data_IF_226220452020
#
_entry.id   IF_226220452020
#
_cell.length_a   1.000
_cell.length_b   1.000
_cell.length_c   1.000
_cell.angle_alpha   90.00
_cell.angle_beta   90.00
_cell.angle_gamma   90.00
#
_symmetry.space_group_name_H-M   'P 1'
#
loop_
_entity.id
_entity.type
_entity.pdbx_description
1 polymer ?
#
# COMPACT_ATOMS: atom_id res chain seq x y z
N UNK A 1 1.94 22.78 -12.79
CA UNK A 1 1.67 22.88 -11.82
C UNK A 1 1.61 21.37 -11.16
N UNK A 2 2.66 21.22 -10.17
CA UNK A 2 2.06 19.66 -9.11
C UNK A 2 1.52 19.82 -8.80
N UNK A 3 0.99 18.20 -9.25
CA UNK A 3 -0.21 17.67 -8.69
C UNK A 3 -0.08 17.28 -6.68
N UNK A 4 -1.23 17.52 -6.22
CA UNK A 4 -1.11 17.41 -4.98
C UNK A 4 -0.89 16.36 -4.67
N UNK A 5 -0.60 15.18 -4.87
CA UNK A 5 -0.56 13.57 -4.32
C UNK A 5 1.42 13.53 -4.26
N UNK A 6 1.64 14.24 -5.63
CA UNK A 6 3.04 14.46 -5.63
C UNK A 6 3.89 15.38 -4.59
N UNK A 7 2.82 16.37 -4.91
CA UNK A 7 3.71 17.30 -3.28
C UNK A 7 4.20 16.38 -2.00
N UNK A 8 2.58 15.41 -1.35
CA UNK A 8 2.53 14.55 -0.44
C UNK A 8 3.46 13.87 -0.30
N UNK A 9 4.06 13.20 -1.45
CA UNK A 9 4.76 12.17 -1.47
C UNK A 9 6.83 12.94 -1.06
N UNK A 10 6.73 14.30 -2.12
CA UNK A 10 8.07 14.54 -1.61
C UNK A 10 8.15 14.83 -0.31
N UNK A 11 7.17 15.47 0.43
CA UNK A 11 6.94 15.68 2.00
C UNK A 11 7.30 14.72 2.62
N UNK A 12 6.92 13.50 2.25
CA UNK A 12 7.12 12.66 3.08
C UNK A 12 8.48 12.02 2.78
N UNK A 13 9.32 12.01 1.98
CA UNK A 13 10.63 11.44 1.48
C UNK A 13 11.34 12.24 2.25
N UNK A 14 11.10 13.66 2.33
CA UNK A 14 11.53 14.73 2.93
C UNK A 14 11.62 15.55 4.28
N UNK A 15 11.14 13.80 4.83
CA UNK A 15 10.71 13.85 6.42
C UNK A 15 9.90 15.23 6.95
N UNK A 16 9.33 15.97 6.14
CA UNK A 16 8.48 17.66 6.33
C UNK A 16 6.92 17.10 7.19
N UNK A 17 6.45 15.88 6.14
CA UNK A 17 5.22 15.21 6.91
C UNK A 17 5.46 14.56 8.18
N UNK A 18 4.27 14.44 9.22
CA UNK A 18 3.97 14.06 10.04
C UNK A 18 4.06 12.73 10.29
N UNK A 19 5.18 11.64 9.74
CA UNK A 19 4.98 10.38 9.90
C UNK A 19 5.81 9.85 10.87
N UNK A 20 5.63 9.39 11.81
CA UNK A 20 6.54 8.75 13.33
C UNK A 20 6.98 7.68 12.60
N UNK A 21 6.57 6.54 11.68
CA UNK A 21 6.32 5.25 11.47
C UNK A 21 5.89 4.97 10.18
N UNK A 22 6.69 5.38 9.41
CA UNK A 22 6.60 5.06 7.89
C UNK A 22 7.04 3.30 7.72
N UNK A 23 6.01 2.52 6.89
CA UNK A 23 6.52 1.64 6.50
C UNK A 23 6.83 0.93 5.26
N UNK A 24 7.83 0.42 4.58
CA UNK A 24 8.10 0.00 3.33
C UNK A 24 8.17 -1.63 3.21
N UNK A 25 7.18 -1.75 2.26
CA UNK A 25 6.64 -3.04 2.30
C UNK A 25 6.74 -3.42 0.27
N UNK A 26 8.29 -4.47 0.43
CA UNK A 26 9.25 -4.98 -0.60
C UNK A 26 8.75 -6.27 -0.60
N UNK A 27 9.78 -6.67 -2.03
CA UNK A 27 9.16 -8.54 -2.19
C UNK A 27 11.18 -8.61 -2.85
N UNK A 28 11.29 -9.82 -3.07
CA UNK A 28 12.45 -10.63 -3.78
C UNK A 28 11.75 -10.18 -5.25
N UNK A 29 11.26 -9.27 -6.08
CA UNK A 29 10.85 -8.73 -7.01
C UNK A 29 11.30 -7.47 -7.11
N UNK A 30 11.39 -6.52 -6.45
CA UNK A 30 11.84 -5.03 -6.21
C UNK A 30 11.87 -5.30 -4.86
N UNK A 31 12.99 -5.01 -4.45
CA UNK A 31 13.82 -4.77 -3.12
C UNK A 31 13.60 -3.29 -2.23
N UNK A 32 13.35 -2.64 -1.40
CA UNK A 32 13.55 -1.68 -0.94
C UNK A 32 14.64 -0.16 -0.59
N UNK A 33 15.89 -1.31 -1.41
CA UNK A 33 16.88 -0.54 -1.12
C UNK A 33 16.92 0.74 -1.87
N UNK A 34 16.34 0.88 -2.91
CA UNK A 34 16.08 2.32 -3.81
C UNK A 34 15.32 2.69 -3.56
N UNK A 35 14.07 2.67 -2.78
CA UNK A 35 13.34 3.49 -1.92
C UNK A 35 14.06 4.70 -1.00
N UNK A 36 14.65 3.53 0.04
CA UNK A 36 15.58 4.03 1.33
C UNK A 36 16.31 4.99 0.55
N UNK A 37 17.29 4.56 -0.22
CA UNK A 37 18.07 5.85 -0.89
C UNK A 37 17.34 7.27 -1.19
N UNK A 38 15.93 7.17 -1.67
CA UNK A 38 15.61 8.19 -1.77
C UNK A 38 14.91 9.20 -0.48
N UNK A 39 14.48 8.61 0.41
CA UNK A 39 14.81 9.10 1.85
C UNK A 39 16.15 9.19 1.99
N UNK A 40 17.16 9.18 1.84
CA UNK A 40 18.75 9.74 2.41
C UNK A 40 18.82 10.43 1.51
N UNK A 41 18.36 10.37 0.16
CA UNK A 41 18.48 11.85 -0.73
C UNK A 41 17.96 12.97 -0.17
N UNK A 42 16.85 12.70 0.13
CA UNK A 42 15.75 13.77 0.37
C UNK A 42 15.90 14.08 1.97
N UNK A 43 16.83 13.67 2.49
CA UNK A 43 16.73 14.03 4.08
C UNK A 43 18.12 15.08 4.42
N UNK A 44 17.43 15.86 4.81
CA UNK A 44 18.89 16.90 5.88
C UNK A 44 19.49 16.75 6.83
N UNK A 45 18.57 15.65 7.59
CA UNK A 45 19.27 15.62 8.89
C UNK A 45 20.02 14.26 8.80
N UNK A 46 20.57 13.40 10.09
CA UNK A 46 21.21 12.32 10.45
C UNK A 46 20.79 11.66 10.17
N UNK A 47 21.03 10.39 9.48
CA UNK A 47 20.68 9.03 9.27
C UNK A 47 21.67 7.88 10.19
N UNK A 48 20.45 7.30 10.60
CA UNK A 48 20.59 6.71 11.63
C UNK A 48 20.29 4.89 11.41
N UNK A 49 20.97 4.06 11.22
CA UNK A 49 21.00 2.67 10.77
C UNK A 49 21.05 1.58 11.78
N UNK A 50 19.50 0.92 11.44
CA UNK A 50 19.56 -0.08 12.38
C UNK A 50 19.48 -1.33 11.64
N UNK A 51 20.52 -2.13 11.68
CA UNK A 51 21.06 -3.41 10.56
C UNK A 51 20.28 -4.50 11.48
N UNK A 52 19.70 -5.43 10.83
CA UNK A 52 19.39 -7.30 11.02
C UNK A 52 19.91 -8.01 10.29
N UNK A 53 20.02 -7.51 8.99
CA UNK A 53 20.51 -8.13 8.21
C UNK A 53 21.75 -7.55 6.90
N UNK A 54 21.83 -6.24 7.61
CA UNK A 54 23.38 -5.28 6.31
C UNK A 54 24.75 -5.66 7.45
N UNK A 55 24.99 -6.70 6.86
CA UNK A 55 26.72 -6.78 7.35
C UNK A 55 27.71 -5.37 7.34
N UNK A 56 27.45 -4.49 6.53
CA UNK A 56 28.61 -3.57 5.98
C UNK A 56 27.29 -2.54 6.35
N UNK A 57 28.05 -1.53 6.99
CA UNK A 57 27.53 0.04 7.41
C UNK A 57 27.27 0.71 5.81
N UNK A 58 25.89 1.21 5.53
CA UNK A 58 26.23 1.95 4.78
C UNK A 58 27.05 3.19 4.46
N UNK A 59 27.26 3.68 3.30
CA UNK A 59 28.41 5.15 3.33
C UNK A 59 27.19 6.42 3.94
N UNK A 60 25.99 6.37 3.55
CA UNK A 60 25.16 7.15 4.01
C UNK A 60 25.13 7.43 5.36
N UNK A 61 24.84 6.14 6.45
CA UNK A 61 24.81 6.25 7.43
C UNK A 61 25.61 7.06 8.53
N UNK A 62 25.09 7.78 9.47
CA UNK A 62 25.65 8.47 10.18
C UNK A 62 26.16 7.38 11.21
N UNK A 63 25.12 7.09 12.00
CA UNK A 63 25.42 6.08 13.00
C UNK A 63 24.57 5.11 12.56
N UNK A 64 25.48 3.78 13.02
CA UNK A 64 25.10 2.08 12.78
C UNK A 64 25.64 1.25 14.09
N UNK A 65 24.09 0.57 14.44
CA UNK A 65 24.27 -0.79 14.84
C UNK A 65 23.78 -1.84 14.45
N UNK A 66 24.23 -2.73 14.89
CA UNK A 66 23.62 -3.89 14.88
C UNK A 66 22.47 -4.62 15.92
N UNK A 67 21.98 -5.01 15.19
CA UNK A 67 20.70 -5.57 15.92
C UNK A 67 20.48 -6.76 15.88
N UNK A 68 21.07 -8.00 15.47
CA UNK A 68 20.79 -9.63 15.47
C UNK A 68 21.46 -9.99 16.72
N UNK A 69 21.66 -9.52 17.98
CA UNK A 69 21.76 -9.47 19.36
C UNK A 69 21.37 -8.29 19.84
N UNK A 70 20.91 -7.42 19.81
CA UNK A 70 20.33 -5.97 20.12
C UNK A 70 18.96 -6.72 20.72
N UNK A 71 18.86 -6.45 22.98
CA UNK A 71 17.20 -6.19 22.88
C UNK A 71 16.96 -4.82 22.79
N UNK A 72 15.33 -4.48 22.85
CA UNK A 72 15.16 -3.53 22.60
C UNK A 72 15.53 -2.42 23.42
N UNK A 73 15.72 -2.48 24.99
CA UNK A 73 16.54 -1.12 25.22
C UNK A 73 17.63 -0.88 24.90
N UNK A 74 18.51 -1.48 24.19
CA UNK A 74 19.90 -1.25 24.27
C UNK A 74 19.45 -0.38 22.90
N UNK A 75 18.20 -0.78 21.89
CA UNK A 75 18.40 -0.38 20.62
C UNK A 75 17.60 1.41 21.26
N UNK A 76 16.81 1.43 22.22
CA UNK A 76 16.12 2.79 23.03
C UNK A 76 17.39 3.51 23.43
N UNK A 77 18.14 3.13 24.33
CA UNK A 77 19.54 3.76 24.67
C UNK A 77 20.55 4.10 23.36
N UNK A 78 20.46 3.77 22.55
CA UNK A 78 21.49 4.15 21.18
C UNK A 78 20.69 4.85 20.59
N UNK A 79 19.32 4.98 20.21
CA UNK A 79 18.07 5.83 19.55
C UNK A 79 18.47 7.34 20.13
N UNK A 80 18.51 7.55 21.39
CA UNK A 80 18.54 8.48 22.41
C UNK A 80 19.61 9.25 22.61
N UNK A 81 20.92 8.34 22.47
CA UNK A 81 22.33 8.73 22.61
C UNK A 81 22.36 9.39 21.14
N UNK A 82 21.91 9.22 19.95
CA UNK A 82 22.42 9.57 18.83
C UNK A 82 21.35 10.09 18.08
N UNK A 83 20.56 10.53 18.81
CA UNK A 83 19.10 11.45 18.21
C UNK A 83 19.18 12.86 18.90
N UNK A 84 20.11 12.63 19.89
CA UNK A 84 20.49 13.73 21.13
C UNK A 84 22.02 14.98 20.89
N UNK A 85 22.75 14.03 20.35
CA UNK A 85 24.34 14.57 20.40
C UNK A 85 24.31 15.09 19.02
N UNK A 86 23.27 15.31 18.13
CA UNK A 86 23.27 16.11 16.93
C UNK A 86 22.49 16.98 16.89
N UNK A 87 22.55 18.57 15.98
CA UNK A 87 22.26 19.57 15.77
C UNK A 87 20.31 19.79 15.81
N UNK A 88 19.82 20.54 16.45
CA UNK A 88 18.41 20.59 16.77
C UNK A 88 17.51 21.04 15.32
N UNK A 89 18.44 21.54 14.35
CA UNK A 89 17.69 22.10 13.16
C UNK A 89 16.99 21.21 12.19
N UNK A 90 17.04 20.04 12.67
CA UNK A 90 16.66 19.28 11.06
C UNK A 90 16.27 17.92 12.07
N UNK A 91 15.05 16.96 11.58
CA UNK A 91 14.49 16.03 11.61
C UNK A 91 15.69 14.84 11.33
N UNK A 92 15.62 13.66 12.48
CA UNK A 92 16.79 12.53 12.12
C UNK A 92 15.84 11.72 11.78
N UNK A 93 16.63 10.68 10.64
CA UNK A 93 16.01 9.84 9.74
C UNK A 93 16.58 8.29 10.37
N UNK A 94 15.72 7.57 11.21
CA UNK A 94 16.26 5.95 11.32
C UNK A 94 15.87 5.23 10.11
N UNK A 95 16.75 4.42 9.75
CA UNK A 95 16.23 3.34 9.04
C UNK A 95 16.53 2.42 9.57
N UNK A 96 15.36 0.99 9.56
CA UNK A 96 15.36 -0.25 9.82
C UNK A 96 15.34 -1.16 9.04
N UNK A 97 16.27 -1.76 8.48
CA UNK A 97 16.32 -2.74 7.05
C UNK A 97 15.54 -4.26 7.04
N UNK A 98 15.06 -4.41 8.44
CA UNK A 98 14.17 -5.76 7.54
C UNK A 98 13.41 -6.00 9.79
N UNK A 99 12.19 -5.91 9.46
CA UNK A 99 11.31 -6.26 11.04
C UNK A 99 11.35 -7.35 10.77
N UNK A 100 11.32 -8.42 9.87
CA UNK A 100 10.84 -10.06 9.65
C UNK A 100 12.05 -10.73 10.66
N UNK A 101 13.21 -10.24 11.40
CA UNK A 101 13.89 -10.32 12.04
C UNK A 101 13.07 -10.35 13.79
N UNK A 102 12.53 -10.03 13.77
CA UNK A 102 10.99 -9.79 15.05
C UNK A 102 10.54 -11.13 15.76
N UNK A 103 10.98 -11.35 17.12
CA UNK A 103 9.63 -12.54 17.19
C UNK A 103 8.75 -12.23 16.90
N UNK A 104 7.83 -12.73 16.57
CA UNK A 104 5.41 -12.97 16.37
C UNK A 104 5.25 -11.87 17.94
N UNK A 105 4.63 -11.44 17.65
CA UNK A 105 3.71 -10.69 18.75
C UNK A 105 4.82 -9.55 19.27
N UNK A 106 5.80 -9.32 18.77
CA UNK A 106 6.79 -8.30 19.57
C UNK A 106 6.75 -6.99 18.88
N UNK A 107 6.23 -7.26 17.54
CA UNK A 107 6.32 -5.89 16.59
C UNK A 107 5.56 -4.61 17.08
N UNK A 108 4.65 -4.74 17.70
CA UNK A 108 3.95 -3.58 17.97
C UNK A 108 4.42 -2.80 19.34
N UNK A 109 5.43 -3.97 20.67
CA UNK A 109 6.05 -3.39 21.61
C UNK A 109 7.36 -2.65 20.89
N UNK A 110 7.70 -3.41 20.16
CA UNK A 110 8.92 -2.95 19.02
C UNK A 110 8.82 -1.55 18.66
N UNK A 111 7.62 -1.41 17.74
CA UNK A 111 7.26 -0.49 17.04
C UNK A 111 7.47 1.30 18.52
N UNK A 112 6.58 0.60 18.73
CA UNK A 112 6.08 1.93 19.88
C UNK A 112 7.21 2.19 21.20
N UNK A 113 7.94 1.59 21.01
CA UNK A 113 9.31 1.89 22.35
C UNK A 113 10.61 2.56 21.68
N UNK A 114 10.11 2.57 19.52
CA UNK A 114 11.20 3.16 19.24
C UNK A 114 10.58 4.62 18.27
N UNK A 115 9.51 4.43 18.16
CA UNK A 115 8.78 5.84 18.04
C UNK A 115 8.72 7.48 18.85
N UNK A 116 9.47 8.32 18.23
CA UNK A 116 9.96 8.90 19.18
C UNK A 116 9.33 10.83 18.18
N UNK A 117 9.26 11.91 18.98
CA UNK A 117 8.77 12.82 18.12
C UNK A 117 10.53 13.92 17.48
N UNK A 118 11.35 13.26 18.27
CA UNK A 118 12.71 14.50 17.46
C UNK A 118 13.41 13.33 15.98
N UNK A 119 12.81 12.43 16.21
CA UNK A 119 12.59 11.44 14.39
C UNK A 119 11.89 10.53 14.24
N UNK A 120 12.18 10.27 12.84
CA UNK A 120 11.11 9.43 11.68
C UNK A 120 11.73 8.37 11.41
N UNK A 121 10.95 7.24 11.58
CA UNK A 121 11.81 5.30 11.66
C UNK A 121 10.50 5.44 10.46
N UNK A 122 11.80 5.04 9.47
CA UNK A 122 11.24 3.92 8.23
C UNK A 122 11.69 2.75 8.31
N UNK A 123 10.97 1.74 8.14
CA UNK A 123 11.12 0.27 8.64
C UNK A 123 10.78 -0.25 7.29
N UNK A 124 11.40 -1.33 6.83
CA UNK A 124 11.50 -2.70 5.86
C UNK A 124 10.67 -3.60 6.45
N UNK A 125 10.02 -4.50 5.82
CA UNK A 125 9.13 -5.79 5.85
C UNK A 125 9.26 -6.49 4.52
N UNK A 126 9.83 -7.55 4.35
CA UNK A 126 9.94 -8.35 3.10
C UNK A 126 8.71 -9.35 3.37
N UNK A 127 7.84 -9.42 2.31
CA UNK A 127 6.55 -10.23 2.27
C UNK A 127 6.74 -11.73 1.60
N UNK A 128 7.97 -11.65 1.36
CA UNK A 128 8.13 -13.06 0.92
C UNK A 128 8.87 -13.73 2.12
N UNK A 129 9.36 -13.75 3.32
CA UNK A 129 9.82 -14.42 4.63
C UNK A 129 8.84 -14.75 4.88
N UNK A 130 8.58 -16.18 5.26
CA UNK A 130 7.18 -17.01 5.53
C UNK A 130 7.20 -16.63 7.02
N UNK A 131 6.13 -16.07 7.51
CA UNK A 131 5.77 -15.88 9.13
C UNK A 131 4.80 -17.70 9.26
N UNK A 132 4.79 -17.46 10.56
CA UNK A 132 4.19 -18.46 11.52
C UNK A 132 3.26 -18.07 11.69
N UNK A 133 2.03 -18.51 11.57
CA UNK A 133 0.61 -17.85 11.86
C UNK A 133 0.67 -18.75 13.78
N UNK A 134 0.36 -17.45 14.28
CA UNK A 134 0.39 -17.44 15.91
C UNK A 134 -1.60 -17.52 16.26
N UNK A 135 -1.66 -18.38 16.40
CA UNK A 135 -3.29 -18.64 17.30
C UNK A 135 -3.79 -17.34 17.90
N UNK A 136 -4.70 -16.23 17.63
CA UNK A 136 -5.21 -15.44 17.99
C UNK A 136 -4.48 -14.24 18.10
N UNK A 137 -3.33 -13.91 17.21
CA UNK A 137 -2.38 -12.72 16.98
C UNK A 137 -2.77 -12.82 15.64
N UNK A 138 -2.38 -10.94 14.60
CA UNK A 138 -3.17 -11.01 13.45
C UNK A 138 -0.94 -11.28 12.92
N UNK A 139 -1.25 -11.61 11.78
CA UNK A 139 -0.12 -11.65 10.87
C UNK A 139 0.88 -10.72 11.20
N UNK A 140 2.26 -10.50 11.34
CA UNK A 140 2.73 -9.27 11.10
C UNK A 140 2.28 -8.17 10.07
N UNK A 141 2.61 -8.33 9.35
CA UNK A 141 1.93 -7.93 7.90
C UNK A 141 1.13 -6.87 8.09
N UNK A 142 0.00 -7.29 8.60
CA UNK A 142 -1.31 -7.09 9.26
C UNK A 142 -1.33 -5.51 10.29
N UNK A 143 -0.55 -5.92 11.15
CA UNK A 143 -0.23 -5.56 12.51
C UNK A 143 0.93 -4.40 12.19
N UNK A 144 1.80 -4.22 11.39
CA UNK A 144 2.52 -3.04 10.69
C UNK A 144 1.87 -2.26 10.05
N UNK A 145 0.99 -3.07 9.17
CA UNK A 145 0.30 -2.12 8.11
C UNK A 145 -0.91 -1.15 8.93
N UNK A 146 -1.44 -1.72 9.97
CA UNK A 146 -2.63 -0.88 10.66
C UNK A 146 -1.99 0.38 11.76
N UNK A 147 -0.71 -0.22 12.12
CA UNK A 147 0.33 0.81 13.30
C UNK A 147 1.32 1.97 12.26
N UNK A 148 1.14 1.67 10.87
CA UNK A 148 1.90 2.32 9.93
C UNK A 148 1.29 3.72 9.76
N UNK A 149 1.72 5.33 9.61
CA UNK A 149 0.79 5.98 9.51
C UNK A 149 1.08 6.67 7.47
N UNK A 150 2.08 5.40 6.93
CA UNK A 150 2.44 6.10 6.02
C UNK A 150 2.87 4.65 5.12
N UNK A 151 2.71 3.96 4.52
CA UNK A 151 3.29 2.75 3.95
C UNK A 151 3.33 3.33 2.77
N UNK A 152 4.48 2.44 2.30
CA UNK A 152 5.15 2.36 1.06
C UNK A 152 5.47 0.71 0.53
N UNK A 153 4.25 0.23 -0.51
CA UNK A 153 4.54 -1.01 -1.43
C UNK A 153 5.12 -0.64 -2.91
N UNK A 154 6.24 -1.52 -2.88
CA UNK A 154 7.16 -1.51 -3.56
C UNK A 154 6.93 -2.58 -4.69
N UNK A 155 7.23 -2.30 -6.18
CA UNK A 155 6.90 -3.37 -7.18
C UNK A 155 7.30 -3.05 -7.79
N UNK A 156 7.76 -3.79 -9.24
CA UNK A 156 8.77 -3.32 -10.62
C UNK A 156 7.36 -3.25 -11.55
N UNK A 157 8.19 -2.04 -12.27
CA UNK A 157 7.43 -1.04 -13.41
C UNK A 157 6.97 -2.36 -14.26
N UNK A 158 7.62 -3.02 -14.97
CA UNK A 158 7.48 -3.50 -16.68
C UNK A 158 6.78 -4.88 -16.42
N UNK A 159 6.29 -5.15 -15.38
CA UNK A 159 5.21 -6.61 -14.70
C UNK A 159 4.40 -6.63 -15.34
N UNK A 160 3.64 -7.10 -16.65
CA UNK A 160 2.33 -7.00 -17.09
C UNK A 160 1.49 -8.16 -16.15
N UNK A 161 1.97 -9.25 -15.85
CA UNK A 161 1.24 -10.12 -15.14
C UNK A 161 1.94 -10.57 -13.79
N UNK A 162 1.68 -9.62 -12.74
CA UNK A 162 1.84 -10.01 -11.26
C UNK A 162 1.85 -11.76 -10.77
N UNK A 163 0.62 -12.29 -11.25
CA UNK A 163 0.21 -13.71 -10.71
C UNK A 163 1.33 -14.42 -11.34
N UNK A 164 1.78 -14.26 -12.08
CA UNK A 164 2.54 -15.30 -12.92
C UNK A 164 4.16 -15.22 -12.29
N UNK A 165 4.37 -14.05 -12.01
CA UNK A 165 5.70 -13.51 -11.61
C UNK A 165 5.85 -13.74 -9.95
N UNK A 166 4.71 -13.99 -9.32
CA UNK A 166 4.47 -14.48 -7.85
C UNK A 166 4.56 -16.26 -7.73
N UNK A 167 4.13 -16.82 -8.66
CA UNK A 167 3.98 -18.13 -9.03
C UNK A 167 5.74 -18.71 -9.18
N UNK A 168 6.24 -17.56 -10.17
CA UNK A 168 7.92 -18.15 -10.40
C UNK A 168 8.71 -17.75 -9.63
N UNK A 169 8.03 -16.63 -8.37
CA UNK A 169 9.10 -16.29 -7.45
C UNK A 169 8.98 -17.40 -6.13
N UNK A 170 8.06 -17.90 -5.93
CA UNK A 170 7.35 -18.68 -4.94
C UNK A 170 8.30 -20.04 -5.14
N UNK A 171 8.31 -20.34 -6.50
CA UNK A 171 9.29 -21.52 -6.93
C UNK A 171 11.01 -21.06 -7.06
N UNK A 172 11.21 -20.24 -6.07
CA UNK A 172 12.85 -19.57 -6.93
C UNK A 172 13.40 -19.49 -7.98
N UNK A 173 12.45 -18.90 -9.04
CA UNK A 173 12.50 -18.99 -10.33
C UNK A 173 12.77 -17.57 -10.74
N UNK A 174 13.41 -16.73 -10.81
CA UNK A 174 13.65 -15.26 -11.41
C UNK A 174 13.94 -15.19 -12.69
N UNK A 175 13.31 -14.62 -13.83
CA UNK A 175 13.23 -14.41 -15.28
C UNK A 175 13.98 -13.40 -15.46
N UNK A 176 15.07 -13.14 -15.80
CA UNK A 176 16.44 -11.80 -16.40
C UNK A 176 15.66 -11.11 -17.28
N UNK A 177 14.72 -11.39 -17.99
CA UNK A 177 14.21 -10.48 -18.85
C UNK A 177 12.98 -9.69 -18.48
N UNK A 178 12.66 -9.44 -17.11
CA UNK A 178 11.41 -9.16 -16.26
C UNK A 178 11.94 -8.04 -15.64
N UNK A 179 13.34 -7.54 -15.77
CA UNK A 179 13.58 -6.08 -15.30
C UNK A 179 13.09 -6.33 -13.87
N UNK A 180 13.67 -7.39 -12.96
CA UNK A 180 13.23 -6.93 -11.48
C UNK A 180 14.73 -6.46 -10.33
N UNK A 181 13.90 -5.34 -9.95
CA UNK A 181 15.11 -5.11 -9.30
C UNK A 181 15.99 -3.94 -8.94
N UNK A 182 14.97 -2.97 -10.57
CA UNK A 182 15.58 -1.82 -11.19
C UNK A 182 15.55 -0.56 -10.97
N UNK A 183 16.27 0.50 -11.08
CA UNK A 183 16.17 1.86 -10.55
C UNK A 183 15.17 2.76 -10.40
N UNK A 184 13.95 2.21 -11.63
CA UNK A 184 13.40 2.33 -11.75
C UNK A 184 11.80 1.49 -11.75
N UNK A 185 10.91 1.90 -10.58
CA UNK A 185 9.90 0.84 -10.06
C UNK A 185 8.96 1.29 -9.99
N UNK A 186 7.74 0.87 -9.37
CA UNK A 186 6.20 1.75 -9.10
C UNK A 186 6.36 1.36 -7.59
N UNK A 187 5.80 2.36 -6.95
CA UNK A 187 4.88 2.42 -5.58
C UNK A 187 4.02 2.56 -5.25
N UNK A 188 3.06 1.62 -4.99
CA UNK A 188 1.54 1.92 -4.23
C UNK A 188 1.91 3.01 -2.92
N UNK A 189 1.73 4.36 -2.75
CA UNK A 189 1.95 4.98 -1.27
C UNK A 189 0.51 5.35 -0.85
N UNK A 190 0.28 4.88 0.36
CA UNK A 190 -0.48 4.75 1.32
C UNK A 190 -0.78 5.68 2.56
N UNK A 191 -1.28 6.86 2.71
CA UNK A 191 -1.06 7.90 3.53
C UNK A 191 -2.04 8.10 4.52
N UNK A 192 -2.18 8.05 5.50
CA UNK A 192 -3.54 7.91 6.28
C UNK A 192 -3.31 9.51 7.20
N UNK A 193 -4.77 9.71 6.89
CA UNK A 193 -4.79 11.56 7.33
C UNK A 193 -5.30 11.12 9.08
N UNK A 194 -4.93 12.48 9.89
CA UNK A 194 -5.64 12.65 11.20
C UNK A 194 -7.01 12.62 11.09
N UNK A 195 -7.85 12.59 9.94
CA UNK A 195 -9.24 11.94 10.10
C UNK A 195 -9.68 10.32 10.33
N UNK A 196 -8.66 9.77 10.15
CA UNK A 196 -8.43 8.28 10.06
C UNK A 196 -8.76 7.76 8.68
N UNK A 197 -8.79 8.74 7.72
CA UNK A 197 -9.02 8.26 6.54
C UNK A 197 -7.63 7.96 5.82
N UNK A 198 -7.45 6.56 5.33
CA UNK A 198 -6.58 6.30 4.23
C UNK A 198 -6.65 6.81 2.95
N UNK A 199 -5.57 7.33 1.94
CA UNK A 199 -5.27 7.60 0.77
C UNK A 199 -4.36 6.89 0.04
N UNK A 200 -4.57 6.58 -0.98
CA UNK A 200 -3.63 5.85 -1.92
C UNK A 200 -3.59 6.55 -3.16
N UNK A 201 -2.26 6.27 -3.18
CA UNK A 201 -1.86 6.77 -4.80
C UNK A 201 -0.63 6.02 -5.79
N UNK A 202 -0.38 5.99 -6.69
CA UNK A 202 0.51 5.10 -7.74
C UNK A 202 1.65 6.31 -7.86
N UNK A 203 2.81 5.49 -8.07
CA UNK A 203 3.81 6.14 -8.61
C UNK A 203 4.79 5.74 -9.02
N UNK A 204 5.86 6.36 -10.26
CA UNK A 204 6.96 5.79 -10.60
C UNK A 204 8.32 6.49 -10.17
N UNK A 205 9.14 6.04 -9.35
CA UNK A 205 10.44 6.32 -8.79
C UNK A 205 11.67 6.28 -9.73
N UNK A 206 12.18 7.07 -10.39
CA UNK A 206 13.01 6.84 -10.90
C UNK A 206 14.57 7.42 -9.69
N UNK A 207 15.10 6.45 -9.45
CA UNK A 207 16.33 6.60 -8.46
C UNK A 207 17.35 7.36 -8.82
N UNK A 208 17.73 6.95 -10.53
CA UNK A 208 19.23 7.27 -10.94
C UNK A 208 18.55 9.15 -10.94
N UNK A 209 16.96 9.65 -11.59
CA UNK A 209 17.81 10.74 -12.03
C UNK A 209 16.71 11.69 -10.74
N UNK A 210 16.05 10.74 -9.83
CA UNK A 210 15.73 11.19 -8.34
C UNK A 210 14.17 12.10 -8.94
N UNK A 211 13.49 11.57 -10.12
CA UNK A 211 12.25 12.02 -10.30
C UNK A 211 11.07 10.98 -10.13
N UNK A 212 10.19 11.67 -9.61
CA UNK A 212 8.70 10.87 -9.29
C UNK A 212 7.69 11.76 -10.18
N UNK A 213 6.89 10.62 -10.86
CA UNK A 213 5.77 10.40 -11.52
C UNK A 213 4.88 9.72 -11.33
N UNK A 214 3.33 10.53 -11.40
CA UNK A 214 2.12 9.66 -11.33
C UNK A 214 1.89 8.91 -11.75
N UNK A 215 1.73 7.60 -11.84
CA UNK A 215 1.59 6.51 -12.03
C UNK A 215 -0.42 6.27 -12.54
N UNK A 216 -0.23 6.21 -13.90
CA UNK A 216 -1.85 6.15 -14.07
C UNK A 216 -2.26 4.65 -14.92
N UNK A 217 -3.10 3.72 -14.24
CA UNK A 217 -2.59 2.47 -15.40
C UNK A 217 -4.09 3.31 -16.47
N UNK A 218 -3.18 2.74 -17.62
CA UNK A 218 -3.76 2.82 -18.53
C UNK A 218 -5.00 2.23 -19.00
N UNK A 219 -6.12 2.76 -18.68
CA UNK A 219 -7.45 1.71 -18.82
C UNK A 219 -7.72 0.94 -20.58
N UNK A 220 -6.79 1.08 -21.56
CA UNK A 220 -6.83 0.48 -22.51
C UNK A 220 -6.47 -0.94 -22.60
N UNK A 221 -5.74 -1.15 -21.31
CA UNK A 221 -5.06 -2.47 -21.89
C UNK A 221 -5.84 -3.40 -20.89
N UNK A 222 -6.89 -2.78 -19.72
CA UNK A 222 -7.46 -3.85 -19.05
C UNK A 222 -8.98 -3.92 -19.94
N UNK A 223 -9.24 -3.19 -20.64
CA UNK A 223 -10.61 -2.82 -21.62
C UNK A 223 -10.31 -3.81 -22.67
N UNK A 224 -8.82 -3.81 -23.48
CA UNK A 224 -8.20 -5.09 -24.51
C UNK A 224 -8.50 -6.55 -23.85
N UNK A 225 -7.89 -6.83 -22.62
CA UNK A 225 -7.32 -7.97 -21.66
C UNK A 225 -8.96 -8.47 -21.28
N UNK A 226 -9.89 -7.46 -20.85
CA UNK A 226 -11.29 -8.21 -20.75
C UNK A 226 -12.24 -8.36 -22.14
N UNK A 227 -12.02 -7.56 -22.98
CA UNK A 227 -12.62 -8.23 -24.33
C UNK A 227 -12.11 -9.40 -25.01
N UNK A 228 -10.83 -9.35 -24.69
CA UNK A 228 -10.13 -10.86 -25.34
C UNK A 228 -10.14 -12.33 -24.33
N UNK A 229 -10.12 -11.98 -23.35
CA UNK A 229 -10.49 -13.07 -22.55
C UNK A 229 -12.07 -13.82 -21.93
N UNK A 230 -13.08 -12.72 -22.75
CA UNK A 230 -14.19 -13.00 -22.56
C UNK A 230 -15.10 -13.62 -24.26
N UNK A 231 -13.87 -13.50 -25.55
CA UNK A 231 -13.76 -13.81 -26.53
C UNK A 231 -13.48 -15.13 -27.07
N UNK A 232 -12.61 -15.67 -26.40
CA UNK A 232 -12.46 -17.37 -26.03
C UNK A 232 -13.07 -18.15 -25.40
N UNK A 233 -14.13 -17.57 -23.74
CA UNK A 233 -14.56 -18.31 -23.06
C UNK A 233 -16.07 -18.35 -23.80
N UNK A 234 -16.47 -17.89 -24.58
CA UNK A 234 -18.08 -17.51 -25.06
C UNK A 234 -18.21 -17.48 -26.66
N UNK A 235 -19.26 -18.55 -26.95
CA UNK A 235 -19.46 -18.53 -28.57
C UNK A 235 -20.30 -17.24 -28.76
N UNK A 236 -20.56 -16.87 -27.86
CA UNK A 236 -21.38 -15.54 -28.43
C UNK A 236 -21.08 -14.18 -27.77
N UNK A 237 -20.93 -13.02 -28.60
CA UNK A 237 -19.93 -11.74 -28.22
C UNK A 237 -21.29 -11.26 -27.26
N UNK A 238 -20.57 -11.33 -25.67
CA UNK A 238 -20.71 -10.57 -24.91
C UNK A 238 -20.55 -9.02 -24.97
N UNK A 239 -19.96 -8.37 -25.96
CA UNK A 239 -19.32 -7.36 -25.78
C UNK A 239 -20.50 -6.13 -26.52
N UNK A 240 -21.01 -5.23 -26.06
CA UNK A 240 -21.36 -4.06 -27.11
C UNK A 240 -20.74 -3.46 -27.94
N UNK A 241 -21.29 -3.36 -29.24
CA UNK A 241 -20.21 -3.18 -30.40
C UNK A 241 -20.48 -1.25 -30.69
N UNK A 242 -19.63 -0.68 -31.06
CA UNK A 242 -19.57 0.56 -31.25
C UNK A 242 -20.55 1.41 -31.15
N UNK A 243 -21.45 0.90 -32.33
CA UNK A 243 -22.75 1.06 -32.60
C UNK A 243 -24.13 0.98 -32.03
N UNK A 244 -23.89 0.06 -31.05
CA UNK A 244 -24.75 -0.43 -29.83
C UNK A 244 -24.75 0.19 -28.90
N UNK A 245 -23.82 1.08 -28.53
CA UNK A 245 -23.22 2.00 -27.48
C UNK A 245 -23.49 3.04 -27.62
N UNK A 246 -23.35 3.89 -29.07
CA UNK A 246 -24.20 5.19 -29.79
C UNK A 246 -25.35 4.59 -29.20
N UNK A 247 -25.96 3.78 -30.03
CA UNK A 247 -27.35 3.94 -29.91
C UNK A 247 -28.52 4.17 -28.38
N UNK A 248 -27.51 3.28 -27.49
CA UNK A 248 -28.02 3.47 -25.93
C UNK A 248 -27.64 4.58 -25.50
N UNK A 249 -26.54 5.62 -25.62
CA UNK A 249 -26.01 7.09 -25.50
C UNK A 249 -27.37 7.51 -26.11
N UNK A 250 -28.06 7.72 -27.17
CA UNK A 250 -28.97 8.36 -27.96
C UNK A 250 -30.53 8.05 -27.77
N UNK A 251 -30.40 7.11 -27.18
CA UNK A 251 -31.61 6.99 -26.91
C UNK A 251 -32.22 7.96 -25.30
N UNK A 252 -32.96 8.65 -25.42
CA UNK A 252 -33.89 9.68 -24.41
C UNK A 252 -34.62 8.98 -23.82
N UNK A 253 -34.69 9.04 -22.18
CA UNK A 253 -35.64 8.21 -21.56
C UNK A 253 -36.69 9.24 -21.41
N UNK A 254 -38.03 8.94 -21.46
CA UNK A 254 -38.66 9.64 -20.39
C UNK A 254 -38.61 9.95 -18.99
N UNK A 255 -38.41 11.46 -18.80
CA UNK A 255 -37.80 12.14 -17.45
C UNK A 255 -39.34 11.75 -16.46
N UNK A 256 -39.15 10.50 -15.67
CA UNK A 256 -40.17 9.72 -14.97
C UNK A 256 -40.03 10.36 -14.15
N UNK A 257 -40.90 11.48 -13.04
CA UNK A 257 -41.14 12.62 -12.02
C UNK A 257 -41.38 11.47 -10.43
N UNK A 258 -41.01 10.26 -10.51
CA UNK A 258 -40.65 9.60 -9.82
C UNK A 258 -40.46 9.83 -8.29
N UNK A 259 -39.21 10.06 -8.97
CA UNK A 259 -38.27 10.14 -7.36
C UNK A 259 -38.12 11.63 -6.83
N UNK A 260 -38.97 12.20 -7.14
CA UNK A 260 -38.84 13.57 -6.59
C UNK A 260 -39.36 13.99 -5.29
N UNK A 261 -40.77 13.10 -5.00
CA UNK A 261 -41.29 13.64 -3.07
C UNK A 261 -40.85 12.35 -2.51
N UNK A 262 -40.46 11.17 -2.78
CA UNK A 262 -40.14 10.28 -1.68
C UNK A 262 -38.99 9.52 -2.12
N UNK A 263 -38.25 9.64 -3.24
CA UNK A 263 -37.16 9.28 -3.78
C UNK A 263 -35.93 9.73 -3.65
N UNK A 264 -35.89 10.59 -2.35
CA UNK A 264 -34.21 11.71 -2.22
C UNK A 264 -33.51 10.74 -1.04
N UNK A 265 -34.00 9.86 -0.51
CA UNK A 265 -33.03 8.50 -0.02
C UNK A 265 -32.73 7.45 -0.94
N UNK A 266 -31.23 7.82 -1.42
CA UNK A 266 -31.45 6.44 -2.22
C UNK A 266 -31.79 5.28 -2.29
N UNK A 267 -32.16 4.74 -3.44
CA UNK A 267 -32.20 3.34 -3.72
C UNK A 267 -32.86 2.39 -2.68
N UNK A 268 -33.61 2.63 -1.56
CA UNK A 268 -34.72 2.26 -0.80
C UNK A 268 -35.94 2.10 -1.35
N UNK A 269 -36.32 0.85 -1.78
CA UNK A 269 -37.57 0.41 -1.93
C UNK A 269 -38.01 -0.06 -0.69
N UNK A 270 -39.15 0.67 -0.32
CA UNK A 270 -39.95 1.18 0.72
C UNK A 270 -41.14 0.10 0.21
N UNK A 271 -41.56 -1.07 0.87
CA UNK A 271 -42.57 -1.92 0.92
C UNK A 271 -43.63 -1.44 2.07
N UNK A 272 -44.36 -1.06 1.30
CA UNK A 272 -45.82 -0.95 2.23
C UNK A 272 -46.43 -1.77 2.21
N UNK A 273 -46.97 -2.15 3.54
CA UNK A 273 -47.68 -3.45 3.08
C UNK A 273 -49.22 -2.73 3.01
N UNK A 274 -49.93 -3.60 1.71
CA UNK A 274 -51.60 -3.44 1.58
C UNK A 274 -52.54 -3.65 2.17
N UNK A 275 -53.71 -3.48 2.95
CA UNK A 275 -54.16 -3.72 3.79
C UNK A 275 -55.50 -4.67 3.47
N UNK A 276 -55.33 -4.96 2.29
CA UNK A 276 -56.10 -6.10 1.20
C UNK A 276 -55.15 -6.77 1.18
N UNK A 277 -53.74 -7.50 1.24
CA UNK A 277 -52.79 -8.74 0.83
C UNK A 277 -53.62 -9.70 2.08
N UNK A 278 -54.46 -10.41 1.18
CA UNK A 278 -55.28 -11.39 1.47
C UNK A 278 -54.69 -12.74 2.13
N UNK A 279 -53.80 -13.21 3.56
CA UNK A 279 -52.86 -13.99 4.04
C UNK A 279 -53.76 -15.04 2.98
N UNK A 280 -53.21 -15.82 1.91
CA UNK A 280 -53.31 -17.56 1.67
C UNK A 280 -52.81 -18.22 2.32
N UNK A 281 -53.54 -19.09 3.12
CA UNK A 281 -53.74 -20.30 4.05
C UNK A 281 -52.98 -21.08 3.28
N UNK A 282 -52.61 -21.33 1.58
CA UNK A 282 -52.47 -22.28 1.24
C UNK A 282 -50.92 -22.41 0.76
N UNK A 283 -50.70 -21.30 1.43
CA UNK A 283 -48.49 -21.05 1.31
C UNK A 283 -47.97 -21.94 1.98
N UNK A 284 -46.92 -23.34 1.47
CA UNK A 284 -46.68 -23.94 2.79
C UNK A 284 -45.46 -23.75 3.08
N UNK A 285 -44.91 -22.05 3.00
CA UNK A 285 -43.31 -21.90 2.83
C UNK A 285 -43.84 -20.27 3.74
N UNK A 286 -44.68 -20.16 3.91
CA UNK A 286 -44.72 -19.06 5.46
C UNK A 286 -45.05 -19.72 6.78
N UNK A 287 -43.77 -20.58 7.74
CA UNK A 287 -43.66 -20.97 8.79
C UNK A 287 -44.09 -19.88 9.70
N UNK A 288 -44.74 -20.23 10.94
CA UNK A 288 -45.27 -19.35 12.07
C UNK A 288 -44.04 -19.30 12.64
N UNK A 289 -43.32 -18.40 12.78
CA UNK A 289 -42.19 -17.93 13.64
C UNK A 289 -40.77 -18.06 13.77
#
# INVERSE_FOLDING_TARGET
MSHPSLVLLNRHLALKENSPFTLVIDSLAQSAHHLLREFVHRCNGSVIYLSFETTVKPKYATSFMDCSRANLKQIQEFLHTEASTKTPSSKSLIIIDSLNYLEDETHALFVSGIVHQSYSVVACYHINVPTVESSGYPQPIKLLSYIALSIFEIEPLQVRDLEELDSKISKFQFPANLGLNLTKFRVNFTSRRKSGKSQTNSFIIDTDSHNYEIYKKTKDEDLQEDEELLKDLTTFNLTTNSKQKLAREQVELPFMEAQTELGKFGGAIVYEFEKDDDYDEEDPYEDPF
#
